data_IF_080736899745
#
_entry.id   IF_080736899745
#
_cell.length_a   1.000
_cell.length_b   1.000
_cell.length_c   1.000
_cell.angle_alpha   90.00
_cell.angle_beta   90.00
_cell.angle_gamma   90.00
#
_symmetry.space_group_name_H-M   'P 1'
#
loop_
_entity.id
_entity.type
_entity.pdbx_description
1 polymer ?
#
# COMPACT_ATOMS: atom_id res chain seq x y z
N UNK A 1 -8.78 -12.52 -15.60
CA UNK A 1 -8.41 -12.01 -16.28
C UNK A 1 -7.23 -11.18 -15.82
N UNK A 2 -6.53 -11.08 -16.20
CA UNK A 2 -5.35 -10.09 -16.44
C UNK A 2 -5.66 -9.00 -17.24
N UNK A 3 -5.35 -7.64 -16.45
CA UNK A 3 -5.93 -6.26 -16.90
C UNK A 3 -4.91 -5.27 -17.64
N UNK A 4 -3.85 -5.78 -16.37
CA UNK A 4 -2.63 -4.99 -16.71
C UNK A 4 -1.60 -6.11 -15.06
N UNK A 5 -0.33 -5.61 -15.40
CA UNK A 5 0.79 -5.83 -13.93
C UNK A 5 1.08 -7.45 -14.77
N UNK A 6 1.41 -7.54 -16.13
CA UNK A 6 2.07 -8.92 -16.31
C UNK A 6 3.30 -8.71 -17.36
N UNK A 7 4.17 -8.10 -16.98
CA UNK A 7 5.53 -7.89 -16.64
C UNK A 7 6.02 -7.46 -17.59
N UNK A 8 5.16 -7.28 -19.37
CA UNK A 8 6.28 -7.46 -20.15
C UNK A 8 7.18 -5.82 -20.00
N UNK A 9 6.92 -4.70 -19.24
CA UNK A 9 7.36 -3.68 -19.56
C UNK A 9 7.23 -3.14 -17.79
N UNK A 10 7.93 -3.79 -17.17
CA UNK A 10 8.39 -4.38 -15.74
C UNK A 10 7.19 -4.02 -14.42
N UNK A 11 7.35 -3.79 -13.14
CA UNK A 11 6.51 -3.53 -12.22
C UNK A 11 5.35 -2.30 -12.51
N UNK A 12 4.21 -2.40 -12.32
CA UNK A 12 3.44 -1.80 -12.48
C UNK A 12 1.99 -1.91 -13.42
N UNK A 13 0.83 -1.04 -12.79
CA UNK A 13 -0.62 -1.23 -13.48
C UNK A 13 -1.31 -2.65 -13.26
N UNK A 14 -1.04 -2.85 -11.83
CA UNK A 14 -1.70 -3.98 -11.32
C UNK A 14 -2.97 -3.71 -11.25
N UNK A 15 -3.43 -5.14 -12.15
CA UNK A 15 -5.45 -4.79 -11.86
C UNK A 15 -5.04 -6.38 -12.92
N UNK A 16 -6.32 -6.97 -12.07
CA UNK A 16 -6.76 -8.36 -12.25
C UNK A 16 -7.93 -8.49 -12.18
N UNK A 17 -9.13 -9.26 -13.33
CA UNK A 17 -10.33 -9.28 -12.83
C UNK A 17 -10.50 -10.79 -12.58
N UNK A 18 -11.23 -11.32 -11.33
CA UNK A 18 -11.65 -12.54 -10.84
C UNK A 18 -12.92 -13.17 -11.25
N UNK A 19 -13.87 -13.70 -12.08
CA UNK A 19 -15.10 -13.75 -12.97
C UNK A 19 -15.13 -15.29 -13.16
N UNK A 20 -16.80 -15.09 -12.49
CA UNK A 20 -17.15 -16.40 -12.57
C UNK A 20 -18.82 -16.29 -12.38
N UNK A 21 -19.33 -16.95 -14.40
CA UNK A 21 -20.20 -16.07 -14.89
C UNK A 21 -20.61 -14.87 -14.78
N UNK A 22 -21.78 -14.53 -14.88
CA UNK A 22 -21.97 -12.59 -14.39
C UNK A 22 -21.68 -12.02 -13.43
N UNK A 23 -20.38 -12.97 -12.36
CA UNK A 23 -19.95 -11.86 -11.46
C UNK A 23 -18.68 -11.74 -11.38
N UNK A 24 -18.21 -10.54 -11.05
CA UNK A 24 -16.64 -10.03 -11.09
C UNK A 24 -16.07 -9.57 -10.11
N UNK A 25 -14.99 -9.40 -9.77
CA UNK A 25 -14.33 -8.71 -8.58
C UNK A 25 -12.84 -8.02 -9.34
N UNK A 26 -12.80 -6.96 -9.07
CA UNK A 26 -11.75 -6.58 -9.46
C UNK A 26 -10.66 -6.15 -8.29
N UNK A 27 -8.93 -6.74 -8.60
CA UNK A 27 -8.22 -6.30 -7.69
C UNK A 27 -7.18 -5.79 -8.21
N UNK A 28 -7.27 -4.46 -7.74
CA UNK A 28 -5.97 -3.40 -7.72
C UNK A 28 -6.84 -2.48 -8.92
N UNK A 29 -5.38 -1.40 -8.85
CA UNK A 29 -5.90 -0.05 -10.06
C UNK A 29 -4.45 0.20 -10.12
N UNK A 30 -3.70 -0.04 -10.54
CA UNK A 30 -2.51 0.43 -10.49
C UNK A 30 -1.87 1.80 -12.11
N UNK A 31 -0.79 2.17 -11.54
CA UNK A 31 -0.28 2.67 -12.95
C UNK A 31 1.22 2.42 -12.72
N UNK A 32 1.78 2.33 -14.33
CA UNK A 32 3.02 2.64 -14.68
C UNK A 32 3.71 3.41 -14.62
N UNK A 33 4.82 3.62 -14.05
CA UNK A 33 5.66 5.17 -14.41
C UNK A 33 6.68 4.71 -15.56
N UNK A 34 6.28 6.15 -16.66
CA UNK A 34 7.01 5.68 -17.88
C UNK A 34 8.43 5.82 -17.83
N UNK A 35 9.10 5.11 -18.44
CA UNK A 35 10.33 5.35 -18.40
C UNK A 35 11.09 6.43 -19.52
N UNK A 36 12.63 6.74 -19.99
CA UNK A 36 12.89 7.54 -20.83
C UNK A 36 12.25 7.33 -22.40
N UNK A 37 11.75 6.33 -22.77
CA UNK A 37 11.47 5.80 -24.34
C UNK A 37 10.18 6.61 -24.43
N UNK A 38 9.19 7.14 -23.31
CA UNK A 38 8.06 7.76 -23.07
C UNK A 38 7.98 9.63 -22.83
N UNK A 39 8.87 10.10 -23.77
CA UNK A 39 8.99 11.75 -23.40
C UNK A 39 7.07 12.34 -23.32
N UNK A 40 7.89 12.89 -22.25
CA UNK A 40 5.67 13.32 -22.06
C UNK A 40 4.98 12.67 -21.18
N UNK A 41 5.21 11.78 -20.58
CA UNK A 41 4.21 10.59 -20.09
C UNK A 41 4.81 10.55 -19.04
N UNK A 42 3.79 10.57 -18.07
CA UNK A 42 4.69 10.57 -16.44
C UNK A 42 4.15 8.85 -16.11
N UNK A 43 2.85 8.39 -16.38
CA UNK A 43 2.35 7.52 -16.11
C UNK A 43 1.75 6.68 -17.20
N UNK A 44 1.23 5.62 -17.41
CA UNK A 44 0.54 4.44 -18.03
C UNK A 44 -0.42 3.68 -17.02
N UNK A 45 -2.04 4.26 -17.52
CA UNK A 45 -2.91 3.33 -16.57
C UNK A 45 -3.55 2.05 -17.41
N UNK A 46 -3.99 0.90 -16.71
CA UNK A 46 -4.30 0.04 -17.47
C UNK A 46 -5.43 0.05 -18.53
N UNK A 47 -5.92 -0.63 -19.88
CA UNK A 47 -7.04 -0.30 -20.48
C UNK A 47 -8.12 -1.36 -19.66
N UNK A 48 -9.20 -0.76 -19.44
CA UNK A 48 -10.04 -1.53 -18.62
C UNK A 48 -11.29 -1.55 -20.15
N UNK A 49 -11.05 -1.27 -21.00
CA UNK A 49 -12.10 -1.93 -22.05
C UNK A 49 -12.92 -2.94 -21.85
N UNK A 50 -12.55 -4.14 -21.43
CA UNK A 50 -13.25 -5.14 -20.76
C UNK A 50 -14.05 -4.70 -19.88
N UNK A 51 -13.60 -4.23 -18.62
CA UNK A 51 -14.70 -3.79 -17.82
C UNK A 51 -15.33 -2.87 -18.15
N UNK A 52 -15.58 -2.07 -18.88
CA UNK A 52 -16.28 -0.86 -19.20
C UNK A 52 -16.99 -1.54 -19.90
N UNK A 53 -17.17 -2.78 -21.01
CA UNK A 53 -18.02 -3.32 -21.84
C UNK A 53 -19.02 -4.38 -20.77
N UNK A 54 -18.74 -4.53 -19.69
CA UNK A 54 -19.28 -5.23 -18.17
C UNK A 54 -19.52 -5.17 -17.09
N UNK A 55 -19.49 -3.24 -17.25
CA UNK A 55 -19.58 -2.70 -15.63
C UNK A 55 -20.65 -3.64 -14.68
N UNK A 56 -21.92 -4.37 -15.38
CA UNK A 56 -23.22 -4.81 -14.26
C UNK A 56 -22.54 -5.96 -13.88
N UNK A 57 -21.38 -6.97 -14.20
CA UNK A 57 -21.19 -7.56 -13.54
C UNK A 57 -20.20 -7.69 -12.57
N UNK A 58 -19.29 -6.40 -12.12
CA UNK A 58 -18.57 -6.06 -10.95
C UNK A 58 -19.38 -6.10 -10.01
N UNK A 59 -19.42 -7.09 -8.93
CA UNK A 59 -19.88 -7.00 -8.00
C UNK A 59 -18.74 -6.51 -6.38
N UNK A 60 -17.63 -6.14 -7.03
CA UNK A 60 -16.91 -5.46 -5.92
C UNK A 60 -15.34 -5.16 -6.39
N UNK A 61 -14.57 -3.66 -6.22
CA UNK A 61 -13.42 -3.72 -6.20
C UNK A 61 -12.69 -4.20 -4.51
N UNK A 62 -11.84 -4.12 -4.86
CA UNK A 62 -10.74 -4.58 -3.80
C UNK A 62 -9.36 -4.43 -4.22
N UNK A 63 -9.08 -3.78 -3.21
CA UNK A 63 -7.38 -3.70 -3.10
C UNK A 63 -6.48 -3.99 -1.86
N UNK A 64 -5.27 -4.75 -2.43
CA UNK A 64 -4.14 -5.46 -1.41
C UNK A 64 -4.01 -4.37 -0.80
N UNK A 65 -3.58 -3.00 -1.26
CA UNK A 65 -2.05 -1.76 -0.43
C UNK A 65 -2.02 -0.43 -1.05
N UNK A 66 -1.62 0.04 -1.11
CA UNK A 66 -1.51 1.48 -1.01
C UNK A 66 -0.37 2.10 -1.81
N UNK A 67 0.60 1.15 -2.46
CA UNK A 67 1.67 1.55 -3.51
C UNK A 67 0.90 1.99 -4.90
N UNK A 68 1.32 2.63 -5.39
CA UNK A 68 0.59 3.67 -6.57
C UNK A 68 0.68 2.69 -7.66
N UNK A 69 1.44 1.35 -8.02
CA UNK A 69 1.68 0.57 -8.74
C UNK A 69 0.27 -0.50 -8.53
N UNK A 70 0.01 -0.42 -7.79
CA UNK A 70 -1.79 -1.02 -7.09
C UNK A 70 -3.16 -0.31 -7.09
N UNK A 71 -2.59 1.13 -6.91
CA UNK A 71 -3.96 2.41 -6.55
C UNK A 71 -3.89 3.60 -7.34
N UNK A 72 -2.81 3.71 -8.18
CA UNK A 72 -2.51 5.17 -8.86
C UNK A 72 -3.45 5.65 -9.92
N UNK A 73 -3.94 4.12 -10.58
CA UNK A 73 -5.09 4.82 -11.38
C UNK A 73 -6.57 4.71 -10.99
N UNK A 74 -6.97 4.80 -9.73
CA UNK A 74 -8.01 5.15 -9.11
C UNK A 74 -8.86 6.17 -9.10
N UNK A 75 -7.83 7.52 -9.51
CA UNK A 75 -8.84 8.66 -9.89
C UNK A 75 -9.30 8.53 -11.18
N UNK A 76 -8.60 7.62 -12.24
CA UNK A 76 -8.89 7.56 -13.85
C UNK A 76 -9.89 6.53 -13.83
N UNK A 77 -10.26 5.74 -12.93
CA UNK A 77 -10.67 4.49 -13.03
C UNK A 77 -12.26 4.42 -12.37
N UNK A 78 -12.10 4.60 -11.16
CA UNK A 78 -13.19 4.55 -10.08
C UNK A 78 -14.18 5.32 -10.50
N UNK A 79 -14.22 6.63 -11.16
CA UNK A 79 -15.28 7.45 -11.28
C UNK A 79 -16.10 6.51 -12.38
N UNK A 80 -15.70 5.81 -13.35
CA UNK A 80 -16.41 5.24 -14.43
C UNK A 80 -17.24 3.86 -14.10
N UNK A 81 -17.32 3.56 -12.39
CA UNK A 81 -18.16 2.65 -11.96
C UNK A 81 -19.01 3.34 -11.04
N UNK A 82 -20.54 2.83 -11.49
CA UNK A 82 -21.75 2.88 -10.34
C UNK A 82 -20.78 3.56 -8.80
N UNK A 83 -21.32 4.28 -8.41
CA UNK A 83 -20.76 4.65 -7.16
C UNK A 83 -21.79 3.80 -5.60
N UNK A 84 -22.18 2.75 -6.18
CA UNK A 84 -22.77 2.26 -5.27
C UNK A 84 -21.64 0.90 -5.35
N UNK A 85 -20.84 0.45 -6.28
CA UNK A 85 -20.09 -0.53 -5.96
C UNK A 85 -19.01 -0.53 -5.09
N UNK A 86 -19.43 -1.39 -3.97
CA UNK A 86 -18.45 -1.62 -3.00
C UNK A 86 -17.16 -1.63 -3.04
N UNK A 87 -16.08 -0.83 -2.08
CA UNK A 87 -14.74 -0.67 -2.66
C UNK A 87 -14.20 -0.87 -1.30
N UNK A 88 -13.75 -2.10 -0.96
CA UNK A 88 -12.60 -2.63 0.03
C UNK A 88 -11.09 -2.96 0.10
N UNK A 89 -10.94 -2.46 1.39
CA UNK A 89 -9.11 -2.43 1.08
C UNK A 89 -8.68 -1.62 2.64
N UNK A 90 -7.87 -2.12 3.05
CA UNK A 90 -7.36 -1.64 4.79
C UNK A 90 -7.53 -0.07 4.90
N UNK A 91 -7.53 0.42 6.10
CA UNK A 91 -8.27 1.51 6.57
C UNK A 91 -7.29 2.29 5.58
N UNK A 92 -5.41 2.42 6.17
CA UNK A 92 -5.07 3.31 5.12
C UNK A 92 -4.80 3.27 3.60
N UNK A 93 -5.06 2.09 3.28
CA UNK A 93 -5.44 1.90 1.53
C UNK A 93 -6.57 3.04 1.26
N UNK A 94 -7.78 2.77 1.89
CA UNK A 94 -8.67 3.24 1.69
C UNK A 94 -8.84 4.85 1.83
N UNK A 95 -8.06 5.03 2.97
CA UNK A 95 -7.90 6.61 2.73
C UNK A 95 -6.49 7.24 2.24
N UNK A 96 -5.70 6.50 1.86
CA UNK A 96 -4.81 6.96 0.41
C UNK A 96 -5.41 6.97 -1.23
N UNK A 97 -6.45 6.31 -1.35
CA UNK A 97 -7.59 6.07 -2.24
C UNK A 97 -8.12 7.40 -2.56
N UNK A 98 -8.90 7.86 -1.01
CA UNK A 98 -9.88 9.19 -0.66
C UNK A 98 -8.96 10.56 -0.87
N UNK A 99 -7.86 10.39 -0.63
CA UNK A 99 -7.11 11.49 -0.75
C UNK A 99 -6.87 11.58 -2.51
N UNK A 100 -6.34 10.59 -3.19
CA UNK A 100 -6.08 10.48 -4.41
C UNK A 100 -7.31 10.98 -5.04
N UNK A 101 -8.56 10.65 -4.49
CA UNK A 101 -9.89 11.26 -5.50
C UNK A 101 -10.47 12.58 -5.27
N UNK A 102 -9.77 12.61 -4.08
CA UNK A 102 -10.18 14.21 -3.41
C UNK A 102 -9.00 15.40 -3.94
N UNK A 103 -8.17 14.65 -5.13
CA UNK A 103 -7.76 15.77 -6.11
C UNK A 103 -8.78 16.29 -7.39
N UNK A 104 -9.69 15.15 -7.68
CA UNK A 104 -10.69 15.86 -8.85
C UNK A 104 -11.15 17.26 -9.11
N UNK A 105 -11.99 17.66 -9.59
CA UNK A 105 -12.87 18.92 -9.43
C UNK A 105 -13.89 17.89 -8.86
N UNK A 106 -14.69 16.87 -9.48
CA UNK A 106 -15.84 16.74 -9.01
C UNK A 106 -15.47 15.43 -8.54
N UNK A 107 -15.70 15.27 -6.75
CA UNK A 107 -15.39 13.89 -5.95
C UNK A 107 -16.30 12.90 -6.34
N UNK A 108 -17.04 12.20 -6.80
CA UNK A 108 -17.84 10.90 -6.54
C UNK A 108 -17.98 10.27 -5.31
N UNK A 109 -18.83 10.38 -4.61
CA UNK A 109 -19.07 9.68 -3.19
C UNK A 109 -19.19 8.18 -3.66
N UNK A 110 -18.23 7.57 -3.68
CA UNK A 110 -18.29 6.24 -3.95
C UNK A 110 -18.44 5.23 -2.47
N UNK A 111 -19.07 4.27 -2.70
CA UNK A 111 -18.86 3.15 -1.73
C UNK A 111 -17.94 2.69 -0.52
N UNK A 112 -17.02 3.55 0.03
CA UNK A 112 -15.64 3.07 0.57
C UNK A 112 -15.99 2.37 1.92
N UNK A 113 -15.18 0.66 1.88
CA UNK A 113 -15.51 0.39 2.98
C UNK A 113 -13.92 -0.51 3.84
N UNK A 114 -13.55 0.03 4.82
CA UNK A 114 -12.75 -0.25 5.25
C UNK A 114 -12.78 -1.67 5.83
N UNK A 115 -11.43 -2.66 5.79
CA UNK A 115 -11.50 -3.93 6.14
C UNK A 115 -10.49 -3.85 7.43
N UNK A 116 -10.81 -4.50 8.36
CA UNK A 116 -9.81 -5.08 9.15
C UNK A 116 -9.43 -6.47 9.02
N UNK A 117 -7.97 -6.82 8.32
CA UNK A 117 -7.72 -8.04 7.79
C UNK A 117 -7.04 -9.07 9.43
N UNK A 118 -7.18 -8.74 10.43
CA UNK A 118 -7.10 -9.55 11.23
C UNK A 118 -8.62 -9.78 12.08
N UNK A 119 -9.08 -9.52 11.24
CA UNK A 119 -10.69 -10.19 11.84
C UNK A 119 -11.16 -11.47 11.18
N UNK A 120 -10.45 -11.95 9.79
CA UNK A 120 -10.48 -12.91 9.03
C UNK A 120 -11.71 -13.45 8.74
N UNK A 121 -12.44 -11.84 8.17
CA UNK A 121 -13.78 -11.89 7.86
C UNK A 121 -14.24 -12.14 6.49
N UNK A 122 -15.22 -13.57 6.31
CA UNK A 122 -15.74 -13.55 4.96
C UNK A 122 -16.94 -13.09 4.18
N UNK A 123 -16.12 -11.76 3.60
CA UNK A 123 -17.39 -10.88 3.00
C UNK A 123 -18.10 -11.24 1.75
N UNK A 124 -19.59 -11.71 1.79
CA UNK A 124 -19.98 -11.87 0.57
C UNK A 124 -20.29 -10.76 -0.38
N UNK A 125 -20.00 -10.76 -1.25
CA UNK A 125 -19.96 -9.90 -2.02
C UNK A 125 -20.93 -10.01 -3.55
N UNK A 126 -21.23 -11.01 -3.42
CA UNK A 126 -22.32 -11.79 -4.73
C UNK A 126 -22.66 -12.93 -4.21
N UNK A 127 -23.84 -13.66 -5.38
CA UNK A 127 -24.37 -15.05 -4.75
C UNK A 127 -23.26 -16.09 -4.94
N UNK A 128 -22.22 -15.84 -5.44
CA UNK A 128 -21.34 -16.50 -5.42
C UNK A 128 -19.80 -16.57 -5.48
N UNK A 129 -19.47 -15.38 -5.01
CA UNK A 129 -18.49 -15.22 -4.81
C UNK A 129 -18.33 -14.14 -3.44
N UNK A 130 -17.29 -14.55 -2.29
CA UNK A 130 -16.82 -13.86 -0.89
C UNK A 130 -15.08 -13.32 -1.01
N UNK A 131 -14.74 -12.85 -0.39
CA UNK A 131 -13.63 -12.01 -0.18
C UNK A 131 -13.00 -12.21 1.11
N UNK A 132 -12.16 -12.24 1.46
CA UNK A 132 -11.06 -12.36 2.87
C UNK A 132 -9.89 -11.46 2.54
N UNK A 133 -9.95 -10.75 3.06
CA UNK A 133 -8.39 -9.91 3.42
C UNK A 133 -7.22 -10.58 4.47
N UNK A 134 -6.55 -10.80 4.54
CA UNK A 134 -5.36 -11.51 5.38
C UNK A 134 -4.10 -10.39 5.43
N UNK A 135 -3.72 -10.02 6.80
CA UNK A 135 -2.26 -9.72 6.63
C UNK A 135 -1.27 -10.02 6.34
N UNK A 136 -0.51 -9.26 5.46
CA UNK A 136 0.46 -9.58 4.71
C UNK A 136 1.48 -8.56 4.86
N UNK A 137 3.37 -9.06 5.41
CA UNK A 137 3.98 -8.12 5.75
C UNK A 137 4.39 -7.39 4.66
N UNK A 138 4.55 -6.07 4.24
CA UNK A 138 5.22 -5.61 3.32
C UNK A 138 5.89 -4.10 3.76
N UNK A 139 6.39 -3.01 2.86
CA UNK A 139 6.97 -1.89 3.36
C UNK A 139 6.22 -0.74 3.86
N UNK A 140 4.75 -0.99 3.08
CA UNK A 140 3.62 -0.26 3.68
C UNK A 140 2.58 -0.67 4.62
N UNK A 141 1.79 -0.14 5.19
CA UNK A 141 0.67 0.00 6.48
C UNK A 141 -0.23 -0.80 5.79
N UNK A 142 -1.24 -1.89 6.29
CA UNK A 142 -2.49 -2.43 5.97
C UNK A 142 -2.11 -2.85 4.39
N UNK A 143 -0.89 -3.54 4.75
CA UNK A 143 -0.60 -4.51 2.91
C UNK A 143 -1.58 -6.25 3.35
N UNK A 144 -2.23 -6.32 2.76
CA UNK A 144 -2.78 -7.96 2.87
C UNK A 144 -3.00 -8.37 1.06
N UNK A 145 -2.67 -9.67 1.48
CA UNK A 145 -3.49 -10.67 0.46
C UNK A 145 -5.29 -10.79 0.46
N UNK A 146 -5.56 -11.29 -0.65
CA UNK A 146 -6.92 -11.43 -1.19
C UNK A 146 -7.18 -12.58 -1.24
N UNK A 147 -7.88 -13.46 -0.62
CA UNK A 147 -8.25 -14.89 -0.99
C UNK A 147 -10.02 -14.64 -1.50
N UNK A 148 -10.37 -15.06 -2.77
CA UNK A 148 -11.40 -14.71 -3.25
C UNK A 148 -12.12 -16.68 -3.38
N UNK A 149 -13.27 -16.79 -2.64
CA UNK A 149 -13.98 -17.73 -2.57
C UNK A 149 -14.87 -17.89 -3.55
N UNK A 150 -15.06 -19.23 -4.78
CA UNK A 150 -15.90 -19.20 -5.75
C UNK A 150 -16.48 -20.85 -5.96
N UNK A 151 -17.23 -21.01 -6.71
CA UNK A 151 -18.00 -22.32 -6.50
C UNK A 151 -17.08 -23.38 -7.34
N UNK A 152 -15.88 -22.96 -7.98
CA UNK A 152 -14.34 -23.64 -8.56
C UNK A 152 -13.35 -24.13 -7.88
N UNK A 153 -13.59 -23.51 -6.47
CA UNK A 153 -11.98 -23.23 -5.58
C UNK A 153 -11.71 -21.79 -4.99
N UNK A 154 -10.50 -21.66 -4.36
CA UNK A 154 -10.37 -20.60 -3.67
C UNK A 154 -8.96 -20.43 -4.36
N UNK A 155 -9.49 -18.86 -4.90
CA UNK A 155 -8.00 -18.38 -5.08
C UNK A 155 -7.23 -17.22 -4.49
N UNK A 156 -6.35 -17.60 -4.06
CA UNK A 156 -4.85 -16.43 -3.31
C UNK A 156 -4.55 -15.61 -4.16
N UNK A 157 -4.49 -14.09 -3.59
CA UNK A 157 -3.89 -13.11 -4.47
C UNK A 157 -2.94 -12.72 -3.42
N UNK A 158 -1.50 -13.03 -3.76
CA UNK A 158 -0.76 -12.06 -2.63
C UNK A 158 -0.62 -10.98 -2.21
N UNK A 159 -0.91 -10.28 -3.27
CA UNK A 159 -0.35 -8.55 -3.80
C UNK A 159 1.37 -8.50 -3.03
N UNK A 160 1.62 -7.39 -2.86
CA UNK A 160 3.35 -7.65 -2.55
C UNK A 160 3.18 -8.09 -0.97
N UNK A 161 4.13 -8.83 -1.17
CA UNK A 161 4.91 -9.02 0.38
C UNK A 161 6.42 -9.56 0.55
N UNK A 162 6.68 -9.80 1.72
CA UNK A 162 7.82 -10.02 1.84
C UNK A 162 8.12 -11.00 3.34
N UNK A 163 8.93 -11.83 3.58
CA UNK A 163 9.20 -12.78 4.54
C UNK A 163 10.68 -11.99 5.24
N UNK A 164 9.95 -11.75 6.71
CA UNK A 164 11.27 -11.26 7.94
C UNK A 164 11.15 -11.71 8.97
N UNK A 165 12.31 -12.61 9.06
CA UNK A 165 12.16 -13.11 10.47
C UNK A 165 11.94 -12.00 12.02
N UNK A 166 12.54 -11.02 12.14
CA UNK A 166 12.23 -10.42 12.82
C UNK A 166 11.56 -9.22 12.89
N UNK A 167 10.23 -8.81 12.05
CA UNK A 167 9.32 -7.74 11.71
C UNK A 167 9.57 -6.66 12.20
N UNK A 168 9.58 -5.67 12.62
CA UNK A 168 9.33 -4.34 13.38
C UNK A 168 8.04 -4.20 13.71
N UNK A 169 7.16 -4.85 12.71
CA UNK A 169 5.66 -4.70 12.57
C UNK A 169 5.29 -6.09 12.87
N UNK A 170 3.81 -5.89 12.83
CA UNK A 170 3.43 -7.25 12.68
C UNK A 170 3.44 -8.41 11.70
N UNK A 171 3.68 -9.34 11.99
CA UNK A 171 4.43 -10.66 10.93
C UNK A 171 3.08 -10.73 10.32
N UNK A 172 3.12 -11.49 8.85
CA UNK A 172 2.45 -11.85 8.15
C UNK A 172 1.52 -13.31 8.65
N UNK A 173 0.31 -13.10 8.60
CA UNK A 173 -0.42 -14.26 9.44
C UNK A 173 -0.54 -15.61 8.45
N UNK A 174 0.85 -16.12 8.85
CA UNK A 174 1.00 -17.15 8.46
C UNK A 174 0.11 -18.42 8.84
N UNK A 175 -0.62 -18.30 10.31
CA UNK A 175 -1.33 -19.20 10.67
C UNK A 175 -2.67 -19.08 9.57
N UNK A 176 -3.26 -18.10 9.43
CA UNK A 176 -4.60 -18.04 8.79
C UNK A 176 -4.56 -18.63 7.47
N UNK A 177 -3.14 -18.34 6.33
CA UNK A 177 -3.14 -18.85 5.61
C UNK A 177 -3.26 -20.27 5.59
N UNK A 178 -2.17 -21.13 6.69
CA UNK A 178 -1.79 -22.87 6.82
C UNK A 178 -3.71 -23.23 6.84
N UNK A 179 -4.72 -22.20 7.75
CA UNK A 179 -5.93 -22.79 7.92
C UNK A 179 -7.12 -22.66 6.83
N UNK A 180 -6.37 -21.84 5.46
CA UNK A 180 -7.46 -21.76 4.19
C UNK A 180 -6.30 -22.94 3.24
N UNK A 181 -5.29 -23.21 3.07
CA UNK A 181 -4.39 -24.21 2.58
C UNK A 181 -5.32 -25.30 2.85
N UNK A 182 -5.12 -25.90 4.12
CA UNK A 182 -5.51 -26.79 4.98
C UNK A 182 -7.46 -27.54 5.15
N UNK A 183 -7.99 -26.71 4.83
CA UNK A 183 -9.14 -26.67 5.46
C UNK A 183 -10.10 -26.58 3.95
N UNK A 184 -10.08 -25.68 3.19
CA UNK A 184 -10.26 -25.50 2.09
C UNK A 184 -9.47 -25.94 0.53
N UNK A 185 -8.32 -25.49 0.86
CA UNK A 185 -7.42 -25.98 -0.25
C UNK A 185 -6.78 -24.17 -1.30
N UNK A 186 -5.94 -24.37 -2.46
CA UNK A 186 -6.04 -23.22 -3.03
C UNK A 186 -5.76 -23.59 -4.38
N UNK A 187 -6.80 -23.63 -5.35
CA UNK A 187 -7.13 -23.82 -6.72
C UNK A 187 -6.36 -23.11 -7.59
N UNK A 188 -5.93 -21.75 -6.67
CA UNK A 188 -4.76 -20.73 -7.85
C UNK A 188 -4.25 -20.08 -7.04
N UNK A 189 -3.09 -19.52 -7.40
CA UNK A 189 -2.45 -18.74 -6.25
C UNK A 189 -1.99 -17.48 -7.62
N UNK A 190 -1.93 -16.24 -7.76
CA UNK A 190 -1.55 -14.54 -8.09
C UNK A 190 -0.77 -14.28 -7.03
N UNK A 191 1.03 -14.70 -7.43
CA UNK A 191 1.91 -14.42 -6.29
C UNK A 191 2.78 -13.28 -7.07
N UNK A 192 3.24 -12.56 -6.28
CA UNK A 192 4.23 -11.89 -6.89
C UNK A 192 5.33 -12.33 -7.08
N UNK A 193 6.73 -11.34 -7.70
CA UNK A 193 7.73 -12.55 -7.75
C UNK A 193 8.87 -10.90 -8.83
N UNK A 194 8.57 -10.02 -7.62
CA UNK A 194 9.42 -9.08 -7.88
C UNK A 194 10.82 -9.44 -8.05
N UNK A 195 11.80 -10.03 -6.92
CA UNK A 195 12.87 -10.19 -6.93
C UNK A 195 13.28 -11.88 -7.40
N UNK A 196 12.62 -12.71 -7.89
CA UNK A 196 13.00 -13.64 -8.49
C UNK A 196 14.48 -14.27 -8.83
N UNK A 197 14.34 -13.12 -9.47
CA UNK A 197 16.12 -13.32 -10.26
C UNK A 197 17.66 -12.59 -9.28
N UNK A 198 17.21 -12.34 -8.37
CA UNK A 198 17.68 -11.71 -7.23
C UNK A 198 18.67 -12.76 -5.75
N UNK A 199 19.47 -12.89 -6.37
CA UNK A 199 20.08 -14.32 -5.65
C UNK A 199 20.55 -14.06 -3.98
N UNK A 200 20.53 -14.65 -3.15
CA UNK A 200 20.86 -14.63 -2.04
C UNK A 200 19.49 -14.10 -0.97
N UNK A 201 19.72 -14.35 0.45
CA UNK A 201 19.18 -13.95 1.55
C UNK A 201 19.45 -12.46 1.71
N UNK A 202 18.51 -10.84 1.85
CA UNK A 202 18.71 -9.90 2.76
C UNK A 202 19.08 -10.19 4.49
N UNK A 203 20.17 -9.65 4.62
CA UNK A 203 20.88 -10.12 6.01
C UNK A 203 20.08 -9.03 7.05
N UNK A 204 19.94 -8.00 6.58
CA UNK A 204 18.92 -6.94 7.46
C UNK A 204 17.65 -6.96 7.82
N UNK A 205 17.12 -7.03 8.89
CA UNK A 205 15.91 -6.84 9.33
C UNK A 205 15.13 -4.88 8.93
N UNK A 206 14.04 -4.75 8.91
CA UNK A 206 13.57 -3.56 9.29
C UNK A 206 14.17 -2.80 10.90
N UNK A 207 14.44 -3.76 11.99
CA UNK A 207 14.35 -3.86 12.95
C UNK A 207 15.76 -3.13 13.12
N UNK A 208 17.14 -3.90 12.66
CA UNK A 208 18.65 -3.28 12.67
C UNK A 208 18.47 -1.92 11.49
N UNK A 209 17.85 -2.06 10.86
CA UNK A 209 17.48 -0.03 10.09
C UNK A 209 17.18 0.80 10.96
N UNK A 210 15.73 0.44 12.51
CA UNK A 210 15.93 1.05 13.42
C UNK A 210 16.78 1.28 14.24
N UNK A 211 17.35 0.65 14.94
CA UNK A 211 18.79 0.90 15.65
C UNK A 211 20.14 2.00 14.58
N UNK A 212 20.19 1.17 13.70
CA UNK A 212 20.90 2.43 12.73
C UNK A 212 20.52 3.60 12.59
N UNK A 213 19.57 4.17 12.46
CA UNK A 213 19.44 5.27 12.26
C UNK A 213 19.30 5.63 13.62
N UNK A 214 19.16 5.07 14.69
CA UNK A 214 19.79 6.13 16.08
C UNK A 214 21.20 6.17 16.01
N UNK A 215 22.03 5.69 15.83
CA UNK A 215 23.63 5.52 15.91
C UNK A 215 23.84 6.61 14.70
N UNK A 216 23.65 6.56 13.63
CA UNK A 216 23.27 7.94 13.32
C UNK A 216 23.38 9.02 13.56
N UNK A 217 22.29 8.80 14.20
CA UNK A 217 21.85 10.41 14.75
C UNK A 217 22.94 10.90 16.04
N UNK A 218 23.03 9.37 16.76
CA UNK A 218 24.33 9.73 17.71
C UNK A 218 25.85 10.68 17.47
N UNK A 219 26.23 9.56 15.81
CA UNK A 219 27.28 10.17 15.54
C UNK A 219 27.62 11.81 14.86
N UNK A 220 25.82 12.21 14.64
CA UNK A 220 26.18 13.47 13.55
C UNK A 220 24.79 14.27 14.78
N UNK A 221 25.30 14.02 15.92
CA UNK A 221 24.46 14.88 17.10
C UNK A 221 24.50 16.27 16.78
N UNK A 222 25.81 16.87 16.42
CA UNK A 222 25.89 18.61 16.34
C UNK A 222 25.25 19.16 15.17
N UNK A 223 24.93 17.82 13.95
CA UNK A 223 24.29 18.54 12.71
C UNK A 223 23.02 18.47 12.77
N UNK A 224 22.57 19.15 11.45
CA UNK A 224 21.34 18.93 11.09
C UNK A 224 21.23 17.72 10.08
N UNK A 225 20.19 16.86 10.22
CA UNK A 225 20.40 15.47 9.99
C UNK A 225 19.06 15.30 8.40
N UNK A 226 19.35 15.27 7.57
CA UNK A 226 18.69 15.10 6.42
C UNK A 226 18.21 13.95 6.29
N UNK A 227 17.22 12.79 5.90
CA UNK A 227 17.21 11.84 5.56
C UNK A 227 16.22 11.68 4.25
N UNK A 228 17.17 10.79 2.95
CA UNK A 228 15.90 10.56 2.02
C UNK A 228 15.57 9.73 2.01
N UNK A 229 14.04 8.94 2.00
CA UNK A 229 13.73 7.90 1.49
C UNK A 229 12.72 7.86 0.95
N UNK A 230 11.67 6.84 0.30
CA UNK A 230 10.33 6.13 -0.62
C UNK A 230 10.01 7.12 0.85
N UNK A 231 8.75 8.08 0.44
CA UNK A 231 7.46 8.57 1.00
C UNK A 231 6.46 7.11 1.42
N UNK A 232 6.63 6.57 0.75
CA UNK A 232 5.42 5.29 0.87
C UNK A 232 6.02 4.45 2.30
N UNK A 233 7.50 4.42 2.30
CA UNK A 233 7.78 3.57 3.74
C UNK A 233 7.52 4.37 5.39
N UNK A 234 6.46 4.13 5.20
CA UNK A 234 5.63 4.87 6.37
C UNK A 234 6.43 4.16 7.52
N UNK A 235 6.36 2.67 7.81
CA UNK A 235 7.40 2.34 9.00
C UNK A 235 8.99 2.90 9.11
N UNK A 236 9.26 3.11 8.14
CA UNK A 236 10.77 3.94 8.34
C UNK A 236 10.83 5.46 9.14
N UNK A 237 9.38 5.88 8.64
CA UNK A 237 9.19 6.87 8.81
C UNK A 237 8.99 7.53 10.13
N UNK A 238 7.99 6.11 10.50
CA UNK A 238 7.66 6.25 11.88
C UNK A 238 8.90 5.85 12.82
N UNK A 239 10.06 5.36 12.55
CA UNK A 239 11.57 4.75 13.58
C UNK A 239 11.64 6.28 13.34
N UNK A 240 12.20 6.96 12.45
CA UNK A 240 12.75 8.52 12.73
C UNK A 240 12.13 9.16 13.42
N UNK A 241 10.60 9.21 13.71
CA UNK A 241 10.22 9.99 14.43
C UNK A 241 10.43 9.68 15.41
N UNK A 242 10.62 8.62 16.02
CA UNK A 242 10.85 7.89 17.27
C UNK A 242 12.51 8.35 17.96
N UNK A 243 13.02 7.81 17.43
CA UNK A 243 14.30 8.32 16.90
C UNK A 243 15.25 9.47 17.36
N UNK A 244 14.42 10.55 16.57
CA UNK A 244 14.51 11.83 16.58
C UNK A 244 14.28 12.36 17.78
N UNK A 245 12.51 12.13 17.75
CA UNK A 245 11.94 12.09 19.33
C UNK A 245 12.93 12.11 20.80
N UNK A 246 13.29 11.02 20.60
CA UNK A 246 14.26 10.27 21.90
C UNK A 246 15.41 11.23 21.78
N UNK A 247 16.28 12.11 21.06
CA UNK A 247 17.07 12.85 21.08
C UNK A 247 16.74 14.13 21.05
N UNK A 248 15.57 14.86 21.36
CA UNK A 248 14.86 15.75 21.47
C UNK A 248 14.95 16.62 20.30
N UNK A 249 14.91 16.04 18.94
CA UNK A 249 15.19 16.33 17.46
C UNK A 249 13.98 16.75 16.99
N UNK A 250 13.24 17.45 16.72
CA UNK A 250 12.48 17.99 15.64
C UNK A 250 12.51 17.47 14.11
N UNK A 251 11.16 17.38 13.76
CA UNK A 251 11.04 16.15 12.50
C UNK A 251 10.21 17.40 11.41
N UNK A 252 10.81 17.82 10.52
CA UNK A 252 10.38 18.07 9.33
C UNK A 252 10.28 17.45 8.22
N UNK A 253 8.65 17.14 7.05
CA UNK A 253 8.79 16.79 5.68
C UNK A 253 8.83 17.62 4.68
N UNK A 254 9.61 17.20 3.94
CA UNK A 254 9.91 18.09 2.50
C UNK A 254 8.97 16.99 1.63
N UNK A 255 8.51 17.54 0.43
CA UNK A 255 7.87 17.08 -0.90
C UNK A 255 6.13 16.44 -0.22
N UNK A 256 5.59 16.84 -1.08
CA UNK A 256 3.72 16.59 -1.30
C UNK A 256 3.74 15.28 -1.12
N UNK A 257 4.35 14.17 -2.26
CA UNK A 257 3.74 12.85 -1.66
C UNK A 257 4.21 12.49 -0.19
N UNK A 258 5.50 12.90 0.39
CA UNK A 258 5.46 12.78 1.56
C UNK A 258 4.60 13.02 3.01
N UNK A 259 3.85 14.63 3.02
CA UNK A 259 3.40 15.40 3.44
C UNK A 259 1.95 14.65 3.56
N UNK A 260 1.46 14.45 2.31
CA UNK A 260 0.58 13.30 2.20
C UNK A 260 0.40 12.23 2.79
N UNK A 261 1.43 11.45 2.42
CA UNK A 261 1.13 10.00 3.09
C UNK A 261 1.11 10.01 4.70
N UNK A 262 2.09 10.87 4.91
CA UNK A 262 1.94 11.25 6.68
C UNK A 262 0.63 11.87 7.17
N UNK A 263 0.16 12.49 6.65
CA UNK A 263 -1.09 12.94 7.25
C UNK A 263 -1.80 11.92 6.94
N UNK A 264 -2.37 11.20 5.96
CA UNK A 264 -3.25 9.56 5.75
C UNK A 264 -2.48 8.64 6.89
N UNK A 265 -1.26 7.96 7.28
CA UNK A 265 -0.62 7.70 8.18
C UNK A 265 -1.23 7.71 9.83
N UNK A 266 -1.18 9.36 9.95
CA UNK A 266 -1.27 9.75 11.66
C UNK A 266 -2.84 10.04 11.71
N UNK A 267 -3.70 9.93 10.83
CA UNK A 267 -4.78 10.15 10.90
C UNK A 267 -5.72 8.22 11.27
N UNK A 268 -4.92 7.67 10.37
CA UNK A 268 -5.33 6.16 10.42
C UNK A 268 -4.35 5.42 11.47
N UNK A 269 -4.04 5.80 11.99
CA UNK A 269 -3.03 5.72 13.30
C UNK A 269 -2.13 4.50 13.29
N UNK A 270 -1.69 4.51 11.92
CA UNK A 270 0.11 4.03 11.27
C UNK A 270 0.89 3.91 11.87
N UNK A 271 1.31 5.22 12.31
CA UNK A 271 2.09 5.80 12.67
C UNK A 271 2.01 6.92 14.26
N UNK A 272 2.63 6.83 15.38
CA UNK A 272 2.91 7.81 16.48
C UNK A 272 3.48 9.07 16.16
N UNK A 273 3.41 9.80 16.09
CA UNK A 273 3.94 11.13 16.39
C UNK A 273 4.37 11.56 17.58
N UNK A 274 5.06 11.05 18.58
CA UNK A 274 5.57 11.56 19.72
C UNK A 274 5.39 13.89 19.93
N UNK A 275 4.69 13.75 20.91
CA UNK A 275 4.34 15.23 21.01
C UNK A 275 5.62 16.34 20.79
N UNK A 276 5.19 17.27 19.84
CA UNK A 276 5.95 18.24 19.70
C UNK A 276 6.95 17.88 18.78
N UNK A 277 7.09 16.96 18.13
CA UNK A 277 8.05 16.51 17.37
C UNK A 277 7.66 16.88 16.18
N UNK A 278 6.76 16.39 15.30
CA UNK A 278 6.84 17.71 13.82
C UNK A 278 6.51 18.47 13.91
N UNK A 279 7.57 19.41 12.81
CA UNK A 279 7.32 20.80 12.41
C UNK A 279 6.97 21.28 10.70
N UNK A 280 6.81 22.70 11.25
CA UNK A 280 6.25 23.05 9.67
C UNK A 280 7.71 23.40 9.32
N UNK A 281 8.00 22.77 8.20
CA UNK A 281 9.04 23.31 7.24
C UNK A 281 9.99 24.31 7.69
N UNK A 282 8.72 25.75 7.35
CA UNK A 282 9.70 27.66 7.70
C UNK A 282 9.54 27.46 9.20
N UNK A 283 9.45 26.73 10.33
CA UNK A 283 9.92 27.00 11.12
C UNK A 283 10.70 26.31 12.12
N UNK A 284 10.41 25.17 11.36
CA UNK A 284 12.27 23.99 11.71
C UNK A 284 13.75 24.71 11.51
N UNK A 285 13.63 25.31 10.33
CA UNK A 285 14.99 26.02 9.16
C UNK A 285 15.40 27.22 10.61
N UNK A 286 14.93 27.61 11.25
CA UNK A 286 15.37 28.54 12.59
C UNK A 286 15.71 28.22 13.80
N UNK A 287 15.28 26.62 13.39
CA UNK A 287 15.67 26.27 14.85
C UNK A 287 17.53 25.68 14.70
N UNK A 288 18.44 25.59 15.95
CA UNK A 288 19.66 25.10 16.04
C UNK A 288 19.76 23.53 15.15
N UNK A 289 20.97 23.72 14.40
CA UNK A 289 21.27 22.06 13.45
C UNK A 289 21.29 21.20 14.17
N UNK A 290 21.70 21.10 15.69
CA UNK A 290 21.80 19.95 16.11
C UNK A 290 20.21 19.74 16.75
N UNK A 291 19.64 20.35 16.64
CA UNK A 291 17.83 19.63 16.86
C UNK A 291 16.78 19.36 15.36
N UNK A 292 17.42 19.30 14.98
CA UNK A 292 16.78 19.47 13.10
C UNK A 292 16.89 18.22 12.45
N UNK A 293 16.03 17.49 12.46
CA UNK A 293 15.78 16.74 11.31
C UNK A 293 14.92 16.85 9.78
N UNK A 294 15.44 16.36 8.97
CA UNK A 294 14.43 16.74 8.09
C UNK A 294 14.54 15.90 7.26
N UNK A 295 12.92 15.49 6.85
CA UNK A 295 12.71 14.11 5.91
C UNK A 295 12.15 14.23 4.17
N UNK A 296 12.67 13.73 3.51
CA UNK A 296 12.35 14.09 2.13
C UNK A 296 12.49 12.38 1.21
N UNK A 297 12.00 13.13 -0.07
CA UNK A 297 11.88 11.72 -0.91
C UNK A 297 12.49 12.31 -1.95
#
# INVERSE_FOLDING_TARGET
>A
IPIGGTGEFGIGKNMTVIQYKNEAIVIDMGVLFAGDDYPGVNYMVPDIKYLEDNLEKVKAICFTHAHLDHIGACRHILPKFPTTTPIYGSEFTIGMIKKQMSELDEVPDMNYIAVDPFKHEKLAVSEHLSVEFIHTLHSIPGNTAIVVRTPNGVIYVSGDWRAEENPLYQQTDYERIDEIVKNEGIALMLNESTNIDSPGHHPHSEYDVGENIGKVMDHYANGRIIVSCFSSQISRIGMILEEASRRGRKVAFAGFSMINNIEVALRTHQIKAPKDTIMKMEDIIKLPDEIVTIVCT
#
